data_IF_212922737315
#
_entry.id   IF_212922737315
#
_cell.length_a   1.000
_cell.length_b   1.000
_cell.length_c   1.000
_cell.angle_alpha   90.00
_cell.angle_beta   90.00
_cell.angle_gamma   90.00
#
_symmetry.space_group_name_H-M   'P 1'
#
loop_
_entity.id
_entity.type
_entity.pdbx_description
1 polymer ?
#
# COMPACT_ATOMS: atom_id res chain seq x y z
N UNK A 1 -1.15 -26.54 3.63
CA UNK A 1 -1.19 -25.68 5.02
C UNK A 1 0.57 -25.13 5.10
N UNK A 2 1.79 -25.49 5.55
CA UNK A 2 2.68 -24.95 5.61
C UNK A 2 3.39 -23.91 3.82
N UNK A 3 2.23 -24.49 3.32
CA UNK A 3 2.89 -23.72 1.90
C UNK A 3 2.27 -22.53 1.50
N UNK A 4 0.59 -22.57 1.58
CA UNK A 4 0.00 -21.45 2.01
C UNK A 4 0.34 -20.55 3.16
N UNK A 5 0.31 -20.75 4.29
CA UNK A 5 1.09 -20.25 5.41
C UNK A 5 2.38 -19.04 4.45
N UNK A 6 3.11 -19.69 4.00
CA UNK A 6 4.37 -19.14 3.65
C UNK A 6 3.89 -18.23 2.33
N UNK A 7 3.04 -18.65 1.65
CA UNK A 7 2.64 -17.49 0.56
C UNK A 7 1.61 -16.29 1.15
N UNK A 8 0.91 -16.67 2.17
CA UNK A 8 0.04 -15.38 2.90
C UNK A 8 1.35 -14.56 3.26
N UNK A 9 2.06 -15.33 4.58
CA UNK A 9 3.22 -14.52 4.81
C UNK A 9 4.20 -13.48 4.03
N UNK A 10 4.21 -14.37 2.71
CA UNK A 10 4.94 -13.48 1.96
C UNK A 10 4.07 -12.04 1.05
N UNK A 11 2.79 -12.30 1.01
CA UNK A 11 1.48 -11.51 0.50
C UNK A 11 1.87 -10.33 1.70
N UNK A 12 1.74 -10.53 2.53
CA UNK A 12 1.24 -9.79 3.56
C UNK A 12 2.63 -9.12 3.98
N UNK A 13 4.00 -9.81 3.93
CA UNK A 13 4.70 -8.93 3.95
C UNK A 13 4.93 -8.12 2.73
N UNK A 14 4.69 -8.02 1.76
CA UNK A 14 4.43 -7.23 0.51
C UNK A 14 4.11 -5.75 0.56
N UNK A 15 2.22 -6.33 0.96
CA UNK A 15 1.76 -5.54 1.45
C UNK A 15 2.09 -4.53 2.45
N UNK A 16 2.45 -4.74 3.40
CA UNK A 16 3.40 -4.09 4.76
C UNK A 16 4.74 -2.60 3.96
N UNK A 17 5.54 -3.91 3.04
CA UNK A 17 6.59 -2.33 2.39
C UNK A 17 5.76 -1.99 1.42
N UNK A 18 4.57 -2.35 0.58
CA UNK A 18 4.31 -1.23 -0.22
C UNK A 18 3.48 0.04 0.94
N UNK A 19 2.88 -0.40 1.96
CA UNK A 19 2.48 0.81 2.89
C UNK A 19 3.38 1.59 3.40
N UNK A 20 4.84 1.10 3.75
CA UNK A 20 6.25 1.72 4.49
C UNK A 20 6.35 2.70 2.99
N UNK A 21 6.69 2.12 2.60
CA UNK A 21 7.25 2.74 0.55
C UNK A 21 6.18 3.83 0.41
N UNK A 22 4.85 4.20 0.58
CA UNK A 22 3.79 5.13 1.09
C UNK A 22 4.15 5.82 1.89
N UNK A 23 4.53 5.65 2.80
CA UNK A 23 4.80 6.28 4.25
C UNK A 23 6.35 7.39 3.75
N UNK A 24 6.96 6.86 2.88
CA UNK A 24 8.47 7.45 2.58
C UNK A 24 8.19 8.50 1.69
N UNK A 25 7.53 7.63 0.99
CA UNK A 25 7.01 8.93 -0.25
C UNK A 25 6.43 10.16 -0.22
N UNK A 26 5.53 10.19 1.18
CA UNK A 26 5.04 10.86 1.93
C UNK A 26 5.93 12.23 2.32
N UNK A 27 6.78 11.57 2.97
CA UNK A 27 7.86 12.48 3.78
C UNK A 27 9.15 13.07 2.49
N UNK A 28 9.84 12.33 1.73
CA UNK A 28 9.78 12.76 0.57
C UNK A 28 9.85 13.96 -0.20
N UNK A 29 7.75 13.66 -0.67
CA UNK A 29 6.99 14.96 -1.24
C UNK A 29 7.26 16.20 -0.07
N UNK A 30 7.11 15.68 1.33
CA UNK A 30 6.84 17.21 2.41
C UNK A 30 8.34 17.60 2.12
N UNK A 31 9.58 17.40 1.32
CA UNK A 31 10.74 18.04 1.34
C UNK A 31 10.56 18.80 0.12
N UNK A 32 9.85 18.45 -0.75
CA UNK A 32 9.82 19.25 -1.67
C UNK A 32 9.19 20.60 -1.77
N UNK A 33 10.10 21.53 -2.14
CA UNK A 33 9.30 23.24 -2.15
C UNK A 33 8.88 23.21 -3.47
N UNK A 34 7.57 23.28 -3.64
CA UNK A 34 6.46 23.43 -5.25
C UNK A 34 5.40 23.76 -4.92
N UNK A 35 4.58 24.17 -6.32
CA UNK A 35 3.40 24.87 -6.29
C UNK A 35 2.57 24.76 -5.07
N UNK A 36 1.40 25.86 -5.03
CA UNK A 36 0.51 24.66 -3.67
C UNK A 36 -0.67 23.66 -5.17
N UNK A 37 -0.58 24.13 -6.61
CA UNK A 37 -1.19 23.01 -7.25
C UNK A 37 -0.49 21.34 -7.17
N UNK A 38 0.80 21.57 -7.42
CA UNK A 38 1.60 20.43 -7.07
C UNK A 38 1.05 19.81 -5.70
N UNK A 39 1.24 20.69 -4.94
CA UNK A 39 1.03 19.91 -3.42
C UNK A 39 -0.24 19.28 -3.19
N UNK A 40 -1.22 19.94 -4.00
CA UNK A 40 -2.63 19.07 -4.07
C UNK A 40 -2.54 17.82 -4.94
N UNK A 41 -2.05 17.56 -5.73
CA UNK A 41 -1.42 17.01 -6.90
C UNK A 41 -0.76 15.27 -6.24
N UNK A 42 -0.04 16.01 -5.13
CA UNK A 42 1.01 15.04 -4.77
C UNK A 42 -0.04 14.66 -3.69
N UNK A 43 -1.22 15.05 -2.87
CA UNK A 43 -1.66 14.22 -2.31
C UNK A 43 -2.89 13.65 -2.69
N UNK A 44 -3.41 14.05 -3.77
CA UNK A 44 -4.03 13.14 -4.35
C UNK A 44 -3.57 11.65 -4.85
N UNK A 45 -2.47 12.11 -5.36
CA UNK A 45 -1.41 10.26 -5.65
C UNK A 45 -1.40 9.79 -4.88
N UNK A 46 -1.46 10.26 -3.52
CA UNK A 46 -0.61 9.58 -2.23
C UNK A 46 -2.26 9.08 -1.98
N UNK A 47 -3.45 9.48 -2.07
CA UNK A 47 -4.90 8.67 -1.55
C UNK A 47 -5.14 7.92 -2.25
N UNK A 48 -4.57 7.99 -3.79
CA UNK A 48 -4.91 6.72 -4.45
C UNK A 48 -4.42 5.52 -4.55
N UNK A 49 -2.57 5.67 -4.20
CA UNK A 49 -1.98 4.86 -3.97
C UNK A 49 -2.27 3.78 -2.64
N UNK A 50 -2.96 4.77 -1.85
CA UNK A 50 -3.65 4.29 -0.24
C UNK A 50 -4.55 3.15 -0.30
N UNK A 51 -5.96 3.81 -1.39
CA UNK A 51 -7.02 3.53 -1.39
C UNK A 51 -6.65 2.07 -1.88
N UNK A 52 -5.72 2.12 -3.00
CA UNK A 52 -5.04 0.84 -3.95
C UNK A 52 -4.93 -0.31 -3.34
N UNK A 53 -3.89 0.38 -2.06
CA UNK A 53 -3.13 -0.61 -1.32
C UNK A 53 -4.03 -1.30 -0.55
N UNK A 54 -5.01 -0.80 0.26
CA UNK A 54 -6.33 -1.29 1.13
C UNK A 54 -6.90 -1.97 0.46
N UNK A 55 -7.24 -1.88 -1.42
CA UNK A 55 -8.23 -2.74 -1.90
C UNK A 55 -7.54 -4.25 -2.24
N UNK A 56 -6.18 -4.21 -2.49
CA UNK A 56 -5.17 -5.03 -2.39
C UNK A 56 -4.90 -5.96 -1.39
N UNK A 57 -5.09 -5.08 -0.19
CA UNK A 57 -5.22 -6.31 0.99
C UNK A 57 -6.51 -6.76 1.10
N UNK A 58 -7.44 -6.46 1.08
CA UNK A 58 -8.54 -6.83 0.67
C UNK A 58 -8.51 -7.83 0.01
N UNK A 59 -8.44 -7.95 -0.91
CA UNK A 59 -8.31 -9.25 -1.99
C UNK A 59 -7.29 -10.30 -1.32
N UNK A 60 -6.33 -10.39 -1.25
CA UNK A 60 -5.04 -10.96 -0.19
C UNK A 60 -6.19 -11.63 1.36
N UNK A 61 -6.59 -10.78 2.01
CA UNK A 61 -7.37 -11.49 2.85
C UNK A 61 -8.39 -12.03 1.92
N UNK A 62 -9.12 -11.80 1.19
CA UNK A 62 -10.63 -13.14 0.54
C UNK A 62 -9.56 -13.96 -0.15
N UNK A 63 -8.67 -13.96 -0.44
CA UNK A 63 -7.67 -15.24 -1.77
C UNK A 63 -7.46 -16.32 -0.53
N UNK A 64 -7.39 -16.09 0.93
CA UNK A 64 -6.50 -16.85 1.76
C UNK A 64 -8.18 -17.21 2.72
N UNK A 65 -9.29 -16.23 2.82
CA UNK A 65 -10.77 -16.79 3.29
C UNK A 65 -11.75 -17.66 2.79
N UNK A 66 -11.39 -18.11 1.85
CA UNK A 66 -12.19 -18.96 0.62
C UNK A 66 -11.58 -19.77 0.47
N UNK A 67 -10.61 -20.33 1.34
CA UNK A 67 -9.81 -21.63 1.36
C UNK A 67 -10.21 -22.60 2.21
N UNK A 68 -10.78 -21.84 2.85
CA UNK A 68 -11.71 -22.80 4.58
C UNK A 68 -12.85 -23.03 4.17
#
# INVERSE_FOLDING_TARGET
MEYQDVEWANDWKTIVEIFDTIDRLKLLFKGLDVSYLREVEQKILILNLEKYVCSLQNYIIAKYSEEE
#
